data_IF_973443785722
#
_entry.id   IF_973443785722
#
_cell.length_a   1.000
_cell.length_b   1.000
_cell.length_c   1.000
_cell.angle_alpha   90.00
_cell.angle_beta   90.00
_cell.angle_gamma   90.00
#
_symmetry.space_group_name_H-M   'P 1'
#
loop_
_entity.id
_entity.type
_entity.pdbx_description
1 polymer ?
#
# COMPACT_ATOMS: atom_id res chain seq x y z
N UNK A 1 -33.83 -14.02 -13.61
CA UNK A 1 -33.31 -12.67 -12.55
C UNK A 1 -31.50 -13.02 -11.80
N UNK A 2 -31.11 -12.90 -12.72
CA UNK A 2 -29.23 -12.81 -11.96
C UNK A 2 -28.97 -11.84 -11.20
N UNK A 3 -28.67 -11.93 -10.05
CA UNK A 3 -28.84 -11.01 -9.12
C UNK A 3 -27.23 -10.81 -9.26
N UNK A 4 -26.22 -10.11 -9.64
CA UNK A 4 -25.39 -9.69 -9.45
C UNK A 4 -24.45 -8.91 -7.86
N UNK A 5 -23.85 -10.10 -7.90
CA UNK A 5 -23.51 -9.53 -6.33
C UNK A 5 -22.00 -9.05 -6.36
N UNK A 6 -22.19 -7.48 -6.04
CA UNK A 6 -20.68 -6.55 -6.15
C UNK A 6 -20.44 -6.89 -5.06
N UNK A 7 -19.23 -7.66 -4.91
CA UNK A 7 -18.48 -7.87 -4.26
C UNK A 7 -17.68 -6.36 -3.79
N UNK A 8 -18.03 -5.67 -2.86
CA UNK A 8 -17.16 -4.23 -2.60
C UNK A 8 -16.35 -5.19 -1.82
N UNK A 9 -15.09 -4.75 -2.33
CA UNK A 9 -13.62 -5.15 -1.93
C UNK A 9 -13.13 -4.02 -1.06
N UNK A 10 -12.89 -3.74 0.10
CA UNK A 10 -12.67 -3.16 0.85
C UNK A 10 -11.43 -3.06 0.43
N UNK A 11 -11.07 -2.11 0.14
CA UNK A 11 -9.26 -1.73 -0.45
C UNK A 11 -8.33 -1.32 0.89
N UNK A 12 -7.64 -2.84 1.06
CA UNK A 12 -6.86 -2.32 2.18
C UNK A 12 -5.48 -1.14 1.58
N UNK A 13 -5.15 -0.90 0.47
CA UNK A 13 -4.24 -0.04 -0.01
C UNK A 13 -4.93 1.19 -0.50
N UNK A 14 -4.24 2.46 0.10
CA UNK A 14 -4.55 3.75 -0.09
C UNK A 14 -3.12 4.18 -0.60
N UNK A 15 -3.57 5.19 -1.81
CA UNK A 15 -2.28 5.86 -2.75
C UNK A 15 -2.59 6.88 -3.11
N UNK A 16 -1.32 7.97 -2.96
CA UNK A 16 -1.61 9.61 -3.42
C UNK A 16 -0.96 9.80 -4.40
N UNK A 17 -0.59 10.65 -5.42
CA UNK A 17 0.34 11.32 -6.48
C UNK A 17 0.46 12.40 -6.60
N UNK A 18 1.97 12.76 -6.86
CA UNK A 18 1.88 14.66 -7.03
C UNK A 18 2.08 14.42 -8.10
N UNK A 19 2.62 15.17 -9.02
CA UNK A 19 3.81 15.31 -10.05
C UNK A 19 3.32 16.59 -10.98
N UNK A 20 5.28 17.04 -10.95
CA UNK A 20 5.48 18.01 -11.83
C UNK A 20 4.43 18.52 -13.43
N UNK A 21 3.88 19.06 -13.73
CA UNK A 21 2.87 19.19 -14.83
C UNK A 21 3.22 19.65 -16.32
N UNK A 22 4.73 20.41 -15.55
CA UNK A 22 5.94 20.97 -17.08
C UNK A 22 6.44 19.85 -17.51
N UNK A 23 6.38 18.48 -16.61
CA UNK A 23 7.91 17.66 -16.93
C UNK A 23 7.30 16.96 -18.15
N UNK A 24 8.14 16.65 -19.03
CA UNK A 24 7.97 16.00 -20.36
C UNK A 24 8.33 14.43 -19.96
N UNK A 25 7.22 13.63 -19.16
CA UNK A 25 7.74 12.15 -18.96
C UNK A 25 7.94 11.16 -20.38
N UNK A 26 7.60 11.40 -21.45
CA UNK A 26 7.95 10.13 -22.19
C UNK A 26 9.27 10.71 -22.94
N UNK A 27 10.15 11.68 -21.82
CA UNK A 27 11.63 11.73 -22.02
C UNK A 27 12.59 10.89 -21.22
N UNK A 28 11.65 10.23 -19.90
CA UNK A 28 12.20 9.03 -18.88
C UNK A 28 12.27 7.93 -19.78
N UNK A 29 13.18 7.22 -20.04
CA UNK A 29 13.33 6.18 -20.58
C UNK A 29 13.86 4.56 -19.52
N UNK A 30 14.72 5.39 -18.69
CA UNK A 30 15.00 4.22 -17.70
C UNK A 30 15.43 4.80 -16.43
N UNK A 31 15.75 4.20 -15.22
CA UNK A 31 15.88 4.71 -13.81
C UNK A 31 16.84 3.96 -13.44
N UNK A 32 17.73 4.54 -11.74
CA UNK A 32 18.35 3.50 -11.08
C UNK A 32 17.96 3.90 -10.03
N UNK A 33 17.52 2.83 -8.89
CA UNK A 33 17.07 2.90 -7.84
C UNK A 33 17.96 3.00 -6.20
N UNK A 34 17.63 3.83 -5.76
CA UNK A 34 17.92 4.27 -4.59
C UNK A 34 16.79 3.96 -3.15
N UNK A 35 17.64 3.53 -2.17
CA UNK A 35 16.61 3.21 -0.99
C UNK A 35 17.49 4.20 0.16
N UNK A 36 16.56 4.52 0.92
CA UNK A 36 16.61 5.37 2.20
C UNK A 36 16.93 4.70 2.91
N UNK A 37 18.32 4.69 4.09
CA UNK A 37 18.52 4.37 5.17
C UNK A 37 17.09 4.29 5.89
N UNK A 38 16.80 2.96 6.66
CA UNK A 38 15.50 2.74 7.21
C UNK A 38 15.60 1.45 7.83
N UNK A 39 14.69 1.44 9.26
CA UNK A 39 15.01 0.04 10.11
C UNK A 39 14.33 -1.49 9.38
N UNK A 40 14.12 -1.51 8.07
CA UNK A 40 13.20 -2.23 7.38
C UNK A 40 14.10 -3.34 7.12
N UNK A 41 13.41 -4.92 7.09
CA UNK A 41 13.59 -5.70 6.98
C UNK A 41 14.40 -6.40 5.55
N UNK A 42 15.18 -6.71 5.42
CA UNK A 42 15.57 -7.25 3.67
C UNK A 42 14.74 -7.89 2.88
N UNK A 43 13.86 -8.54 3.48
CA UNK A 43 13.08 -9.38 2.73
C UNK A 43 11.82 -8.17 2.18
N UNK A 44 11.63 -7.20 2.41
CA UNK A 44 10.57 -6.96 2.80
C UNK A 44 11.23 -5.48 1.71
N UNK A 45 12.63 -5.12 1.43
CA UNK A 45 13.26 -4.30 0.42
C UNK A 45 12.98 -4.91 -0.78
N UNK A 46 13.58 -6.15 -0.55
CA UNK A 46 13.64 -7.26 -2.12
C UNK A 46 12.43 -7.31 -2.37
N UNK A 47 11.27 -7.35 -1.54
CA UNK A 47 10.06 -7.54 -2.56
C UNK A 47 9.05 -6.30 -3.02
N UNK A 48 9.67 -5.23 -2.36
CA UNK A 48 9.22 -3.72 -2.80
C UNK A 48 10.01 -3.61 -4.00
N UNK A 49 11.12 -4.08 -4.29
CA UNK A 49 12.17 -3.75 -5.18
C UNK A 49 11.40 -4.62 -6.17
N UNK A 50 11.37 -6.14 -5.74
CA UNK A 50 11.48 -6.99 -7.58
C UNK A 50 9.94 -6.62 -7.85
N UNK A 51 8.37 -6.04 -6.99
CA UNK A 51 7.68 -5.41 -7.67
C UNK A 51 7.16 -4.50 -8.39
N UNK A 52 8.29 -3.25 -8.02
CA UNK A 52 8.34 -1.96 -8.53
C UNK A 52 9.01 -2.27 -9.71
N UNK A 53 10.28 -2.84 -9.80
CA UNK A 53 10.71 -2.95 -11.16
C UNK A 53 10.38 -3.95 -11.95
N UNK A 54 9.29 -4.94 -12.10
CA UNK A 54 8.13 -5.62 -12.65
C UNK A 54 7.33 -4.73 -13.05
N UNK A 55 6.40 -3.52 -12.47
CA UNK A 55 5.95 -2.67 -12.82
C UNK A 55 5.98 -1.69 -13.60
N UNK A 56 7.05 -0.79 -13.68
CA UNK A 56 8.11 0.00 -14.38
C UNK A 56 8.08 -0.76 -15.39
N UNK A 57 8.72 -1.22 -15.90
CA UNK A 57 8.70 -2.25 -16.66
C UNK A 57 7.92 -2.81 -17.78
N UNK A 58 6.45 -2.50 -17.22
CA UNK A 58 5.37 -3.10 -17.76
C UNK A 58 4.67 -1.34 -18.36
N UNK A 59 5.05 -0.36 -17.54
CA UNK A 59 5.42 0.73 -18.16
C UNK A 59 6.20 1.42 -19.02
N UNK A 60 7.14 0.68 -19.96
CA UNK A 60 8.32 0.69 -20.58
C UNK A 60 9.34 1.39 -19.92
N UNK A 61 9.84 1.95 -18.42
CA UNK A 61 10.88 2.15 -18.09
C UNK A 61 11.87 1.24 -17.46
N UNK A 62 13.09 1.12 -18.47
CA UNK A 62 14.12 0.21 -17.60
C UNK A 62 15.07 0.43 -16.82
N UNK A 63 15.18 -0.56 -15.61
CA UNK A 63 16.12 -0.35 -14.68
C UNK A 63 17.71 -0.47 -15.11
N UNK A 64 18.44 0.50 -15.21
CA UNK A 64 19.91 0.71 -15.37
C UNK A 64 20.68 1.25 -14.06
N UNK A 65 21.75 0.57 -13.89
CA UNK A 65 22.53 1.58 -12.81
C UNK A 65 23.14 2.75 -13.05
N UNK A 66 23.13 3.17 -14.15
CA UNK A 66 23.62 4.10 -14.73
C UNK A 66 23.12 5.03 -15.40
N UNK A 67 21.70 5.01 -14.67
CA UNK A 67 20.99 6.18 -15.03
C UNK A 67 21.49 7.04 -14.71
N UNK A 68 20.67 8.27 -15.36
CA UNK A 68 21.41 9.99 -14.72
C UNK A 68 19.74 10.05 -13.85
N UNK A 69 18.24 9.08 -14.45
CA UNK A 69 17.18 9.30 -13.47
C UNK A 69 17.19 8.25 -12.33
N UNK A 70 16.78 9.26 -10.82
CA UNK A 70 16.51 8.00 -10.08
C UNK A 70 15.33 8.14 -9.42
N UNK A 71 14.92 6.81 -9.05
CA UNK A 71 13.69 6.12 -8.09
C UNK A 71 14.22 5.85 -7.02
N UNK A 72 13.94 6.77 -6.14
CA UNK A 72 14.17 6.94 -4.64
C UNK A 72 12.73 6.05 -3.66
N UNK A 73 13.17 5.00 -3.02
CA UNK A 73 12.05 4.05 -2.28
C UNK A 73 12.56 4.80 -0.97
N UNK A 74 11.36 5.70 0.16
CA UNK A 74 11.30 5.70 1.35
C UNK A 74 10.51 4.78 2.28
N UNK A 75 10.69 3.57 2.72
CA UNK A 75 9.82 2.73 3.34
C UNK A 75 9.76 2.93 4.41
N UNK A 76 8.56 2.86 5.35
CA UNK A 76 8.59 2.83 6.65
C UNK A 76 7.33 1.42 6.79
N UNK A 77 7.65 1.00 8.17
CA UNK A 77 6.87 -0.04 9.07
C UNK A 77 6.90 0.23 10.70
N UNK A 78 4.94 -0.25 10.74
CA UNK A 78 4.57 -0.02 12.02
C UNK A 78 3.98 -1.10 12.56
N UNK A 79 3.52 -1.15 13.92
CA UNK A 79 2.13 -2.06 14.12
C UNK A 79 1.39 -1.08 14.46
N UNK A 80 0.00 -1.46 14.22
CA UNK A 80 -1.31 -0.31 14.98
C UNK A 80 -1.88 -2.14 15.74
N UNK A 81 -2.41 -1.23 16.71
CA UNK A 81 -3.64 -2.15 17.33
C UNK A 81 -4.99 -1.81 16.90
N UNK A 82 -6.04 -2.23 16.24
CA UNK A 82 -7.11 -1.80 15.82
C UNK A 82 -7.92 -2.50 17.09
N UNK A 83 -8.25 -1.24 17.77
CA UNK A 83 -9.43 -1.69 18.91
C UNK A 83 -11.14 -1.30 18.11
N UNK A 84 -11.32 -2.85 18.08
CA UNK A 84 -12.77 -3.32 17.37
C UNK A 84 -13.50 -3.41 18.89
N UNK A 85 -14.04 -2.16 19.69
CA UNK A 85 -14.93 -2.53 20.13
C UNK A 85 -16.09 -1.94 19.97
N UNK A 86 -17.15 -3.47 19.38
CA UNK A 86 -18.22 -3.71 19.63
C UNK A 86 -19.17 -3.82 20.83
N UNK A 87 -19.24 -3.17 21.36
CA UNK A 87 -20.12 -2.78 22.27
C UNK A 87 -21.76 -3.10 21.98
N UNK A 88 -21.90 -3.92 21.82
CA UNK A 88 -23.32 -4.67 21.65
C UNK A 88 -23.94 -4.63 22.47
N UNK A 89 -24.77 -3.26 23.00
CA UNK A 89 -26.32 -3.44 23.82
C UNK A 89 -26.99 -3.93 22.74
N UNK A 90 -27.59 -5.28 23.20
CA UNK A 90 -28.64 -5.42 22.81
C UNK A 90 -29.79 -5.49 23.96
N UNK A 91 -30.32 -4.22 24.05
CA UNK A 91 -32.23 -3.90 24.80
C UNK A 91 -33.02 -5.10 23.50
N UNK A 92 -33.38 -6.27 24.31
CA UNK A 92 -34.09 -6.89 24.22
C UNK A 92 -35.41 -7.03 24.99
N UNK A 93 -36.29 -6.07 24.85
CA UNK A 93 -37.28 -6.19 25.43
C UNK A 93 -38.48 -7.69 25.05
N UNK A 94 -38.70 -8.27 26.42
CA UNK A 94 -39.40 -9.46 25.68
C UNK A 94 -39.68 -10.27 27.29
N UNK A 95 -40.20 -9.90 27.59
CA UNK A 95 -40.97 -11.56 28.97
C UNK A 95 -40.40 -12.41 29.63
N UNK A 96 -40.28 -11.93 30.98
CA UNK A 96 -40.12 -12.85 31.90
C UNK A 96 -39.53 -14.15 32.31
N UNK A 97 -38.19 -13.55 31.96
CA UNK A 97 -37.19 -14.31 33.09
C UNK A 97 -35.85 -13.03 32.52
N UNK A 98 -35.50 -12.60 33.95
CA UNK A 98 -33.98 -11.96 34.21
C UNK A 98 -33.02 -12.77 34.04
N UNK A 99 -32.44 -13.28 32.97
CA UNK A 99 -30.80 -13.54 32.40
C UNK A 99 -30.04 -12.43 31.85
N UNK A 100 -29.22 -11.61 32.77
CA UNK A 100 -28.58 -10.48 32.26
C UNK A 100 -27.59 -11.85 31.67
N UNK A 101 -27.14 -12.13 30.61
CA UNK A 101 -26.24 -12.46 29.74
C UNK A 101 -25.36 -11.31 29.02
N UNK A 102 -24.23 -11.17 30.06
CA UNK A 102 -23.52 -10.34 29.88
C UNK A 102 -22.75 -10.89 28.64
N UNK A 103 -22.42 -10.99 27.47
CA UNK A 103 -22.21 -11.48 26.23
C UNK A 103 -21.06 -10.16 26.48
N UNK A 104 -19.87 -10.48 27.58
CA UNK A 104 -18.42 -10.21 27.48
C UNK A 104 -17.92 -11.10 25.96
N UNK A 105 -18.20 -9.83 24.93
CA UNK A 105 -17.17 -10.40 23.89
C UNK A 105 -15.43 -10.02 24.37
N UNK A 106 -14.86 -10.95 24.46
CA UNK A 106 -13.11 -10.77 24.40
C UNK A 106 -12.92 -9.47 23.48
N UNK A 107 -12.14 -8.84 23.37
CA UNK A 107 -12.12 -7.78 22.54
C UNK A 107 -10.50 -8.67 21.39
N UNK A 108 -11.29 -9.08 20.21
CA UNK A 108 -10.41 -9.24 19.89
C UNK A 108 -9.49 -7.83 19.09
N UNK A 109 -8.25 -8.01 20.11
CA UNK A 109 -7.43 -6.92 19.39
C UNK A 109 -7.12 -7.37 18.13
N UNK A 110 -6.91 -7.03 17.04
CA UNK A 110 -6.24 -7.15 15.70
C UNK A 110 -5.09 -6.45 15.43
N UNK A 111 -4.09 -7.31 15.65
CA UNK A 111 -2.64 -6.10 15.42
C UNK A 111 -2.34 -5.97 14.07
N UNK A 112 -2.31 -4.80 13.36
CA UNK A 112 -2.19 -4.68 11.58
C UNK A 112 -0.88 -4.06 11.74
N UNK A 113 -0.43 -4.81 10.28
CA UNK A 113 1.07 -4.40 9.39
C UNK A 113 1.23 -3.20 9.34
N UNK A 114 1.25 -2.36 8.92
CA UNK A 114 1.16 -0.90 8.61
C UNK A 114 2.41 -0.52 7.47
N UNK A 115 2.65 -0.66 5.89
CA UNK A 115 3.56 -0.71 5.48
C UNK A 115 3.38 0.67 4.71
N UNK A 116 4.71 1.60 4.64
CA UNK A 116 4.50 2.84 4.02
C UNK A 116 5.79 2.73 2.85
N UNK A 117 5.69 3.68 1.61
CA UNK A 117 6.57 3.64 0.53
C UNK A 117 5.97 4.74 -0.40
N UNK A 118 7.09 5.95 0.06
CA UNK A 118 7.42 6.95 -0.26
C UNK A 118 8.19 6.59 -1.64
N UNK A 119 7.40 6.85 -2.87
CA UNK A 119 8.04 6.21 -3.96
C UNK A 119 8.44 7.72 -4.55
N UNK A 120 9.97 8.35 -4.59
CA UNK A 120 9.99 9.70 -5.61
C UNK A 120 10.52 9.40 -6.66
N UNK A 121 10.34 10.29 -7.91
CA UNK A 121 11.40 10.19 -9.11
C UNK A 121 11.74 11.43 -9.63
N UNK A 122 12.90 11.65 -9.29
CA UNK A 122 14.05 12.83 -9.97
C UNK A 122 14.54 12.47 -11.22
N UNK A 123 14.58 13.59 -12.17
CA UNK A 123 15.43 13.42 -13.38
C UNK A 123 16.71 13.73 -13.18
N UNK A 124 17.48 13.68 -14.37
CA UNK A 124 18.66 13.88 -14.94
C UNK A 124 19.12 15.14 -13.89
N UNK A 125 18.23 16.47 -13.83
CA UNK A 125 19.03 17.23 -12.82
C UNK A 125 18.27 17.51 -11.35
N UNK A 126 18.17 15.59 -10.84
CA UNK A 126 18.04 15.63 -9.84
C UNK A 126 16.64 16.66 -8.89
N UNK A 127 15.77 16.79 -9.99
CA UNK A 127 14.50 17.78 -9.87
C UNK A 127 13.76 16.87 -9.60
N UNK A 128 13.11 16.77 -8.05
CA UNK A 128 11.67 15.84 -8.06
C UNK A 128 10.78 16.09 -8.85
N UNK A 129 10.18 14.97 -9.68
CA UNK A 129 9.38 15.16 -11.04
C UNK A 129 7.77 14.53 -10.58
N UNK A 130 8.05 13.14 -9.90
CA UNK A 130 6.73 12.49 -9.42
C UNK A 130 7.03 11.97 -8.52
N UNK A 131 6.14 12.21 -7.17
CA UNK A 131 5.77 11.44 -6.23
C UNK A 131 4.64 10.90 -5.54
N UNK A 132 4.98 9.41 -5.73
CA UNK A 132 3.93 8.83 -4.88
C UNK A 132 3.83 8.12 -3.52
N UNK A 133 2.56 7.87 -2.74
CA UNK A 133 2.62 7.06 -1.49
C UNK A 133 1.65 6.34 -1.23
N UNK A 134 2.47 5.12 -1.03
CA UNK A 134 1.76 3.74 -0.75
C UNK A 134 1.87 3.62 0.80
N UNK A 135 0.03 3.37 1.47
CA UNK A 135 -0.02 2.63 2.36
C UNK A 135 -0.39 1.39 2.11
N UNK A 136 0.02 0.19 2.61
CA UNK A 136 -0.95 -1.06 3.35
C UNK A 136 -1.04 -1.47 4.23
N UNK A 137 -2.49 -2.27 4.62
CA UNK A 137 -2.45 -2.42 5.79
C UNK A 137 -2.54 -3.93 5.55
N UNK A 138 -1.79 -4.87 5.77
CA UNK A 138 -1.88 -6.22 6.40
C UNK A 138 -2.04 -6.83 7.75
N UNK A 139 -2.66 -8.04 8.60
CA UNK A 139 -2.96 -8.53 9.53
C UNK A 139 -1.53 -9.25 10.03
N UNK A 140 -1.27 -8.77 11.01
CA UNK A 140 0.39 -9.15 11.34
C UNK A 140 0.68 -10.70 11.14
N UNK A 141 -0.08 -11.40 11.63
CA UNK A 141 0.10 -12.80 11.43
C UNK A 141 -0.77 -13.67 9.48
N UNK A 142 -0.20 -12.34 8.71
CA UNK A 142 -0.64 -12.98 7.41
C UNK A 142 0.71 -13.65 6.67
N UNK A 143 0.29 -14.48 5.80
CA UNK A 143 1.32 -15.45 5.23
C UNK A 143 2.03 -14.08 4.18
N UNK A 144 3.08 -14.69 4.00
CA UNK A 144 4.41 -13.86 3.44
C UNK A 144 3.83 -13.54 1.58
N UNK A 145 2.78 -14.41 1.08
CA UNK A 145 2.17 -14.16 -0.10
C UNK A 145 0.79 -13.24 -0.17
N UNK A 146 0.43 -13.28 1.23
CA UNK A 146 -0.38 -12.32 0.79
C UNK A 146 0.29 -10.46 1.10
N UNK A 147 1.09 -10.53 1.83
CA UNK A 147 1.76 -9.46 2.16
C UNK A 147 2.38 -9.48 0.51
N UNK A 148 2.49 -9.84 -0.05
CA UNK A 148 3.35 -9.90 -1.41
C UNK A 148 2.62 -9.15 -2.30
N UNK A 149 1.46 -10.08 -2.21
CA UNK A 149 0.00 -9.66 -3.00
C UNK A 149 -0.78 -8.19 -2.70
N UNK A 150 -0.61 -7.57 -1.21
CA UNK A 150 -1.29 -6.51 -1.17
C UNK A 150 -0.46 -5.32 -1.45
N UNK A 151 0.95 -5.29 -1.40
CA UNK A 151 2.13 -4.68 -2.25
C UNK A 151 1.70 -4.60 -3.60
N UNK A 152 1.98 -5.61 -4.19
CA UNK A 152 1.96 -5.66 -5.41
C UNK A 152 0.38 -4.74 -6.33
N UNK A 153 -0.66 -5.32 -5.79
CA UNK A 153 -1.94 -4.60 -5.79
C UNK A 153 -2.18 -2.63 -5.35
N UNK A 154 -1.21 -2.82 -4.52
CA UNK A 154 -0.89 -0.92 -4.21
C UNK A 154 0.01 -0.52 -5.27
N UNK A 155 1.26 -0.93 -5.40
CA UNK A 155 2.54 -0.33 -6.66
C UNK A 155 1.43 -0.19 -7.77
N UNK A 156 0.77 -1.20 -8.28
CA UNK A 156 -0.27 -1.23 -9.78
C UNK A 156 -0.89 -0.07 -9.65
N UNK A 157 -2.05 -0.29 -8.71
CA UNK A 157 -2.52 1.12 -8.25
C UNK A 157 -1.80 2.38 -8.23
N UNK A 158 -1.03 2.55 -7.65
CA UNK A 158 -0.31 3.46 -7.48
C UNK A 158 0.44 4.27 -8.86
N UNK A 159 0.76 3.17 -9.76
CA UNK A 159 1.19 3.59 -11.18
C UNK A 159 0.04 3.40 -12.27
N UNK A 160 -1.28 3.14 -11.66
CA UNK A 160 -2.03 3.14 -12.76
C UNK A 160 -2.15 4.41 -13.84
N UNK A 161 -2.06 5.32 -13.49
CA UNK A 161 -2.28 6.42 -14.74
C UNK A 161 -0.48 7.38 -14.17
N UNK A 162 0.25 6.31 -14.80
CA UNK A 162 2.19 6.81 -14.64
C UNK A 162 1.96 6.30 -16.73
N UNK A 163 2.90 7.23 -17.15
CA UNK A 163 3.20 8.46 -16.73
C UNK A 163 2.33 9.37 -16.93
N UNK A 164 1.86 10.37 -16.13
CA UNK A 164 0.61 11.15 -16.19
C UNK A 164 0.36 11.61 -17.64
N UNK A 165 -0.74 11.64 -18.35
CA UNK A 165 -1.60 12.35 -19.23
C UNK A 165 -0.81 14.09 -19.26
N UNK A 166 -0.30 14.70 -19.90
CA UNK A 166 -0.37 16.06 -20.30
C UNK A 166 -1.61 16.57 -21.36
#
# INVERSE_FOLDING_TARGET
ILVLMFAISCSTQKVYVDYDRNQDFSLIKDYKLEFTENHINEFQLDRIQSILQEELQNKSLIYNENSENTIIIRPEEFITEEQNSHMGIGMGSGGRSFGTSISMGIPINSEKLNQHYLISINNAQNQLIWEGRLEVKTPINAQAKTIENNIRKGVQKLFKDFPPKQ
#
